data_IF_911105131541
#
_entry.id   IF_911105131541
#
_cell.length_a   1.000
_cell.length_b   1.000
_cell.length_c   1.000
_cell.angle_alpha   90.00
_cell.angle_beta   90.00
_cell.angle_gamma   90.00
#
_symmetry.space_group_name_H-M   'P 1'
#
loop_
_entity.id
_entity.type
_entity.pdbx_description
1 polymer ?
#
# COMPACT_ATOMS: atom_id res chain seq x y z
N UNK A 1 9.98 -14.51 -2.04
CA UNK A 1 9.17 -13.33 -1.88
C UNK A 1 9.54 -12.15 -1.18
N UNK A 2 10.07 -11.81 -0.06
CA UNK A 2 10.70 -11.06 0.15
C UNK A 2 11.30 -9.97 -0.60
N UNK A 3 12.09 -10.11 -1.59
CA UNK A 3 12.52 -9.12 -2.60
C UNK A 3 11.30 -8.66 -3.77
N UNK A 4 10.48 -9.50 -3.52
CA UNK A 4 9.20 -9.10 -4.37
C UNK A 4 8.18 -7.94 -3.92
N UNK A 5 8.52 -7.67 -2.69
CA UNK A 5 8.11 -6.78 -1.66
C UNK A 5 8.41 -5.47 -2.05
N UNK A 6 9.67 -5.40 -1.93
CA UNK A 6 10.64 -4.01 -2.44
C UNK A 6 10.05 -4.12 -3.77
N UNK A 7 10.22 -4.82 -4.93
CA UNK A 7 9.75 -4.38 -6.02
C UNK A 7 8.28 -3.48 -6.11
N UNK A 8 6.97 -4.64 -5.19
CA UNK A 8 6.12 -3.82 -5.12
C UNK A 8 5.95 -2.21 -4.64
N UNK A 9 6.60 -1.98 -3.45
CA UNK A 9 7.05 -0.97 -2.86
C UNK A 9 7.63 0.25 -4.45
N UNK A 10 8.39 0.17 -4.71
CA UNK A 10 8.91 0.76 -6.01
C UNK A 10 7.80 0.55 -7.45
N UNK A 11 6.55 -0.44 -7.42
CA UNK A 11 5.92 -0.27 -8.25
C UNK A 11 6.27 -1.32 -9.68
N UNK A 12 7.57 -1.75 -9.58
CA UNK A 12 7.68 -2.29 -10.74
C UNK A 12 7.53 -4.05 -10.97
N UNK A 13 6.10 -3.85 -11.61
CA UNK A 13 5.69 -5.11 -11.19
C UNK A 13 6.18 -5.81 -12.73
N UNK A 14 6.88 -5.72 -13.28
CA UNK A 14 7.69 -6.81 -14.28
C UNK A 14 8.92 -7.31 -13.74
N UNK A 15 9.53 -6.81 -12.40
CA UNK A 15 10.23 -7.52 -11.53
C UNK A 15 9.61 -8.51 -10.51
N UNK A 16 8.75 -7.81 -10.23
CA UNK A 16 7.77 -8.89 -9.14
C UNK A 16 7.02 -10.36 -10.14
N UNK A 17 7.16 -10.27 -11.78
CA UNK A 17 6.58 -10.86 -12.38
C UNK A 17 7.97 -12.49 -12.47
N UNK A 18 9.08 -11.87 -12.76
CA UNK A 18 9.95 -12.74 -12.88
C UNK A 18 10.57 -12.70 -11.56
N UNK A 19 10.54 -12.41 -10.21
CA UNK A 19 10.69 -13.34 -9.14
C UNK A 19 9.92 -14.24 -8.62
N UNK A 20 8.30 -14.18 -9.17
CA UNK A 20 7.37 -14.71 -8.92
C UNK A 20 7.68 -16.15 -9.72
N UNK A 21 7.85 -16.10 -10.79
CA UNK A 21 8.30 -16.82 -12.31
C UNK A 21 9.17 -18.17 -11.66
N UNK A 22 10.06 -17.47 -10.55
CA UNK A 22 10.95 -18.67 -10.12
C UNK A 22 10.29 -19.41 -8.95
N UNK A 23 9.35 -19.12 -8.44
CA UNK A 23 8.94 -20.23 -7.57
C UNK A 23 7.93 -20.91 -7.74
N UNK A 24 7.99 -22.29 -6.85
CA UNK A 24 7.07 -23.39 -7.50
C UNK A 24 6.10 -23.07 -6.14
N UNK A 25 5.29 -22.91 -6.53
CA UNK A 25 3.79 -22.95 -5.69
C UNK A 25 3.64 -23.84 -4.72
N UNK A 26 3.92 -25.23 -5.51
CA UNK A 26 3.43 -26.79 -4.89
C UNK A 26 4.53 -26.80 -3.75
N UNK A 27 5.62 -26.29 -3.85
CA UNK A 27 7.13 -26.50 -3.02
C UNK A 27 6.98 -25.51 -1.42
N UNK A 28 5.71 -24.63 -1.96
CA UNK A 28 5.59 -24.53 -0.59
C UNK A 28 4.93 -24.69 0.87
N UNK A 29 5.35 -24.41 2.06
CA UNK A 29 4.93 -25.49 2.56
C UNK A 29 3.81 -24.57 4.11
N UNK A 30 4.51 -23.40 4.23
CA UNK A 30 3.99 -22.57 5.13
C UNK A 30 3.28 -21.73 4.86
N UNK A 31 2.09 -21.96 5.48
CA UNK A 31 0.76 -21.15 5.38
C UNK A 31 1.06 -19.56 4.97
N UNK A 32 2.04 -19.07 5.89
CA UNK A 32 2.21 -17.18 5.26
C UNK A 32 2.80 -16.95 4.14
N UNK A 33 3.31 -18.27 3.46
CA UNK A 33 4.24 -18.09 2.18
C UNK A 33 3.69 -18.21 1.14
N UNK A 34 2.70 -19.07 1.52
CA UNK A 34 1.40 -19.39 0.49
C UNK A 34 0.62 -18.18 0.23
N UNK A 35 0.02 -17.48 1.37
CA UNK A 35 -0.70 -16.62 1.58
C UNK A 35 -0.07 -15.30 0.70
N UNK A 36 0.90 -15.01 1.14
CA UNK A 36 2.07 -14.10 0.13
C UNK A 36 2.36 -14.57 -0.82
N UNK A 37 2.34 -15.70 -1.60
CA UNK A 37 2.31 -15.90 -3.13
C UNK A 37 1.15 -15.32 -3.57
N UNK A 38 -0.01 -15.64 -2.74
CA UNK A 38 -1.36 -15.60 -3.54
C UNK A 38 -1.72 -13.93 -3.33
N UNK A 39 -1.11 -13.03 -2.61
CA UNK A 39 -1.28 -11.59 -2.46
C UNK A 39 -0.70 -11.06 -3.76
N UNK A 40 0.66 -11.42 -3.88
CA UNK A 40 1.56 -11.05 -5.05
C UNK A 40 1.15 -11.46 -6.22
N UNK A 41 0.86 -12.37 -6.56
CA UNK A 41 -0.35 -13.24 -7.81
C UNK A 41 -1.59 -11.85 -8.11
N UNK A 42 -2.35 -11.64 -6.45
CA UNK A 42 -3.46 -10.62 -7.00
C UNK A 42 -2.98 -9.27 -7.44
N UNK A 43 -1.55 -8.77 -6.97
CA UNK A 43 -1.25 -7.63 -7.27
C UNK A 43 -0.63 -7.52 -8.88
N UNK A 44 0.12 -8.53 -9.16
CA UNK A 44 -0.14 -8.57 -10.58
C UNK A 44 -0.85 -9.18 -11.56
N UNK A 45 -2.02 -10.04 -11.11
CA UNK A 45 -3.19 -9.59 -11.87
C UNK A 45 -3.76 -8.23 -12.17
N UNK A 46 -3.60 -7.47 -10.89
CA UNK A 46 -4.54 -5.57 -11.03
C UNK A 46 -3.58 -5.13 -11.76
N UNK A 47 -2.49 -5.28 -11.59
CA UNK A 47 -1.32 -4.01 -12.37
C UNK A 47 -0.54 -4.25 -12.97
N UNK A 48 -0.42 -5.15 -13.48
CA UNK A 48 0.59 -6.02 -14.98
C UNK A 48 0.04 -6.66 -15.98
N UNK A 49 -1.38 -7.28 -15.69
CA UNK A 49 -2.10 -8.44 -16.54
C UNK A 49 -3.50 -7.58 -16.79
N UNK A 50 -4.27 -6.67 -15.82
CA UNK A 50 -4.93 -5.87 -15.69
C UNK A 50 -6.80 -7.02 -15.89
N UNK A 51 -6.44 -7.95 -15.21
CA UNK A 51 -6.89 -8.87 -14.75
C UNK A 51 -7.68 -8.79 -13.84
N UNK A 52 -8.98 -7.57 -13.28
CA UNK A 52 -9.42 -7.81 -11.92
C UNK A 52 -10.21 -9.04 -11.46
N UNK A 53 -10.84 -9.83 -12.53
CA UNK A 53 -11.62 -10.58 -12.23
C UNK A 53 -10.45 -11.87 -11.53
N UNK A 54 -9.15 -11.91 -12.16
CA UNK A 54 -8.09 -12.81 -11.49
C UNK A 54 -7.68 -12.17 -10.49
N UNK A 55 -7.39 -10.65 -10.28
CA UNK A 55 -6.99 -10.23 -9.00
C UNK A 55 -7.97 -10.52 -7.52
N UNK A 56 -9.09 -10.35 -8.04
CA UNK A 56 -10.09 -11.01 -6.88
C UNK A 56 -10.48 -11.94 -6.38
N UNK A 57 -10.13 -13.26 -7.12
CA UNK A 57 -9.68 -14.25 -6.97
C UNK A 57 -8.46 -14.71 -6.38
N UNK A 58 -7.52 -13.74 -5.98
CA UNK A 58 -6.09 -14.52 -5.59
C UNK A 58 -6.69 -13.98 -4.09
N UNK A 59 -7.51 -12.41 -4.31
CA UNK A 59 -7.36 -11.68 -3.07
C UNK A 59 -8.57 -12.47 -2.08
N UNK A 60 -9.71 -13.25 -2.48
CA UNK A 60 -10.49 -13.58 -2.06
C UNK A 60 -10.41 -15.31 -1.39
N UNK A 61 -9.31 -15.59 -1.69
CA UNK A 61 -8.40 -17.02 -1.62
C UNK A 61 -7.87 -16.71 -0.07
N UNK A 62 -7.04 -15.94 -0.34
CA UNK A 62 -6.76 -15.09 1.19
C UNK A 62 -7.82 -14.74 2.16
N UNK A 63 -8.82 -14.19 1.58
CA UNK A 63 -9.92 -13.97 2.96
C UNK A 63 -10.39 -15.14 3.22
N UNK A 64 -10.91 -16.43 2.35
CA UNK A 64 -11.48 -17.49 2.73
C UNK A 64 -10.52 -18.48 3.45
N UNK A 65 -9.20 -18.00 3.56
CA UNK A 65 -8.26 -18.81 4.38
C UNK A 65 -8.51 -18.98 5.80
N UNK A 66 -8.04 -19.80 6.49
CA UNK A 66 -8.13 -19.88 8.18
C UNK A 66 -6.86 -19.39 8.73
N UNK A 67 -6.77 -18.36 9.04
CA UNK A 67 -6.22 -17.90 9.43
C UNK A 67 -5.53 -17.64 11.14
N UNK A 68 -3.97 -17.86 11.28
CA UNK A 68 -3.83 -17.83 12.55
C UNK A 68 -3.26 -16.30 12.99
N UNK A 69 -3.21 -16.20 14.51
CA UNK A 69 -2.73 -14.66 14.59
C UNK A 69 -1.92 -13.57 13.95
N UNK A 70 -0.54 -14.59 13.49
CA UNK A 70 0.49 -14.02 12.91
C UNK A 70 -0.04 -13.39 11.33
N UNK A 71 -0.95 -14.39 10.54
CA UNK A 71 -0.98 -14.50 9.39
C UNK A 71 -2.21 -13.19 8.97
N UNK A 72 -2.37 -12.47 10.02
CA UNK A 72 -3.73 -11.64 9.92
C UNK A 72 -3.52 -10.39 8.80
N UNK A 73 -2.15 -9.91 9.13
CA UNK A 73 -1.81 -9.58 8.20
C UNK A 73 -2.05 -9.45 6.31
N UNK A 74 -2.14 -10.36 6.28
CA UNK A 74 -2.27 -10.94 4.84
C UNK A 74 -3.87 -10.98 4.81
N UNK A 75 -4.68 -10.75 5.73
CA UNK A 75 -6.09 -10.47 5.86
C UNK A 75 -6.40 -9.23 5.25
N UNK A 76 -5.83 -8.86 5.98
CA UNK A 76 -5.60 -6.83 5.81
C UNK A 76 -5.25 -6.22 4.08
N UNK A 77 -4.21 -6.86 3.88
CA UNK A 77 -3.72 -6.85 2.48
C UNK A 77 -4.45 -7.06 1.63
N UNK A 78 -5.02 -8.40 1.30
CA UNK A 78 -6.26 -9.06 0.65
C UNK A 78 -7.53 -7.53 0.30
N UNK A 79 -7.59 -7.31 1.79
CA UNK A 79 -9.02 -6.20 1.95
C UNK A 79 -8.46 -5.19 0.84
N UNK A 80 -7.30 -4.48 1.20
CA UNK A 80 -6.40 -3.70 0.30
C UNK A 80 -6.63 -3.66 -0.99
N UNK A 81 -6.60 -4.86 -1.28
CA UNK A 81 -6.30 -5.77 -2.61
C UNK A 81 -7.70 -5.47 -3.41
N UNK A 82 -8.58 -5.94 -2.51
CA UNK A 82 -9.98 -5.90 -3.04
C UNK A 82 -10.42 -4.29 -3.73
N UNK A 83 -10.35 -3.82 -2.49
CA UNK A 83 -10.46 -1.87 -2.15
C UNK A 83 -9.88 -1.36 -3.89
N UNK A 84 -8.55 -1.86 -4.09
CA UNK A 84 -8.33 -1.31 -5.21
C UNK A 84 -8.76 -1.92 -6.16
N UNK A 85 -9.15 -3.26 -6.38
CA UNK A 85 -10.25 -3.87 -7.53
C UNK A 85 -11.36 -2.61 -7.67
N UNK A 86 -12.43 -2.34 -6.93
CA UNK A 86 -13.41 -1.78 -6.95
C UNK A 86 -12.88 -0.25 -7.20
N UNK A 87 -12.02 0.31 -6.63
CA UNK A 87 -11.85 1.77 -7.57
C UNK A 87 -10.87 1.82 -8.16
N UNK A 88 -10.66 0.53 -9.02
CA UNK A 88 -10.10 0.74 -10.62
C UNK A 88 -11.78 0.81 -11.39
N UNK A 89 -12.49 -0.03 -10.64
CA UNK A 89 -13.85 0.16 -11.40
C UNK A 89 -14.85 1.37 -11.23
N UNK A 90 -13.90 2.15 -10.10
CA UNK A 90 -15.26 3.31 -9.91
C UNK A 90 -16.38 3.24 -9.29
N UNK A 91 -16.20 1.87 -8.28
CA UNK A 91 -16.62 1.74 -7.22
C UNK A 91 -16.41 1.96 -5.84
N UNK A 92 -16.63 3.18 -6.24
CA UNK A 92 -15.88 3.87 -4.53
C UNK A 92 -16.81 3.85 -3.14
N UNK A 93 -17.94 3.12 -3.08
CA UNK A 93 -18.85 2.88 -2.39
C UNK A 93 -18.03 1.40 -1.79
N UNK A 94 -17.86 0.29 -2.84
CA UNK A 94 -16.93 -0.40 -2.40
C UNK A 94 -15.85 -0.76 -1.82
N UNK A 95 -14.90 0.10 -2.77
CA UNK A 95 -13.40 0.07 -1.85
C UNK A 95 -13.59 0.86 -0.81
N UNK A 96 -14.61 2.04 -0.58
CA UNK A 96 -14.64 2.07 1.20
C UNK A 96 -14.60 1.35 2.00
N UNK A 97 -16.18 0.55 1.56
CA UNK A 97 -16.47 -0.63 2.68
C UNK A 97 -15.23 -1.70 2.96
N UNK A 98 -14.43 -1.96 1.78
CA UNK A 98 -13.32 -2.81 2.33
C UNK A 98 -12.18 -1.84 2.96
N UNK A 99 -12.18 -0.71 2.86
CA UNK A 99 -11.31 0.57 3.94
C UNK A 99 -11.87 0.41 4.93
N UNK A 100 -13.32 0.51 5.24
CA UNK A 100 -14.01 0.42 6.49
C UNK A 100 -13.75 -1.08 7.45
N UNK A 101 -13.44 -2.17 6.75
CA UNK A 101 -13.20 -3.20 8.00
C UNK A 101 -11.86 -3.30 7.91
N UNK A 102 -10.95 -2.62 7.16
CA UNK A 102 -9.37 -2.66 7.60
C UNK A 102 -9.67 -1.40 8.80
N UNK A 103 -9.76 -0.47 8.77
CA UNK A 103 -9.99 0.62 9.93
C UNK A 103 -10.81 0.15 11.29
N UNK A 104 -11.56 -1.10 11.22
CA UNK A 104 -12.05 -1.60 12.14
C UNK A 104 -10.99 -2.48 13.09
N UNK A 105 -10.27 -2.54 12.13
CA UNK A 105 -9.34 -3.59 12.76
C UNK A 105 -7.87 -3.62 13.03
N UNK A 106 -7.35 -2.52 12.56
CA UNK A 106 -6.08 -1.80 12.33
C UNK A 106 -5.44 -1.88 13.88
N UNK A 107 -5.91 -1.48 14.70
CA UNK A 107 -5.36 -1.55 15.63
C UNK A 107 -5.21 -2.51 16.52
N UNK A 108 -5.46 -4.05 16.31
CA UNK A 108 -5.48 -4.73 16.38
C UNK A 108 -4.13 -5.98 15.78
N UNK A 109 -3.33 -5.41 15.03
CA UNK A 109 -2.21 -5.56 14.22
C UNK A 109 -0.99 -5.41 14.97
N UNK A 110 -0.05 -6.80 15.65
CA UNK A 110 0.88 -6.71 15.73
C UNK A 110 1.90 -6.92 14.61
N UNK A 111 2.92 -5.74 15.09
CA UNK A 111 4.15 -5.90 13.98
C UNK A 111 5.30 -6.19 14.52
N UNK A 112 5.45 -7.62 14.29
CA UNK A 112 6.46 -8.40 14.88
C UNK A 112 8.08 -7.89 14.33
N UNK A 113 7.56 -8.10 12.93
CA UNK A 113 9.16 -8.14 12.30
C UNK A 113 9.23 -6.96 11.73
N UNK A 114 9.74 -7.13 10.79
CA UNK A 114 10.00 -5.88 9.39
C UNK A 114 9.36 -5.97 8.20
N UNK A 115 9.08 -7.19 7.85
CA UNK A 115 7.93 -7.89 7.17
C UNK A 115 6.49 -7.36 7.03
N UNK A 116 6.05 -7.68 8.11
CA UNK A 116 4.33 -6.92 8.54
C UNK A 116 4.30 -5.24 8.94
N UNK A 117 5.65 -4.77 9.22
CA UNK A 117 5.64 -3.87 9.36
C UNK A 117 5.41 -2.75 8.00
N UNK A 118 6.71 -3.30 7.01
CA UNK A 118 6.36 -2.86 5.21
C UNK A 118 4.93 -3.05 4.91
N UNK A 119 4.53 -4.21 5.14
CA UNK A 119 2.99 -4.48 4.38
C UNK A 119 1.88 -3.73 5.33
N UNK A 120 2.29 -3.57 6.91
CA UNK A 120 1.35 -2.57 7.41
C UNK A 120 1.34 -1.30 6.91
N UNK A 121 2.75 -0.22 6.61
CA UNK A 121 2.92 0.79 5.91
C UNK A 121 2.08 0.85 4.67
N UNK A 122 2.17 -0.51 3.63
CA UNK A 122 1.45 -0.23 3.04
C UNK A 122 0.08 -0.21 2.68
N UNK A 123 -0.43 -0.60 3.58
CA UNK A 123 -1.96 -0.26 3.85
C UNK A 123 -2.43 1.27 4.48
N UNK A 124 -1.53 1.62 5.23
CA UNK A 124 -1.83 2.89 5.63
C UNK A 124 -1.50 3.81 4.42
N UNK A 125 -0.81 3.75 3.76
CA UNK A 125 -0.08 5.07 2.93
C UNK A 125 -1.26 4.87 1.17
N UNK A 126 -1.80 2.99 1.01
CA UNK A 126 -2.44 2.91 0.09
C UNK A 126 -3.96 3.60 0.17
N UNK A 127 -4.42 3.05 1.79
CA UNK A 127 -5.48 4.14 2.35
C UNK A 127 -5.64 5.28 2.39
N UNK A 128 -5.12 6.21 2.88
CA UNK A 128 -4.58 7.59 2.77
C UNK A 128 -4.67 7.91 1.26
N UNK A 129 -3.80 7.42 0.16
CA UNK A 129 -4.16 7.80 -1.01
C UNK A 129 -5.49 8.17 -1.82
N UNK A 130 -6.43 6.89 -1.26
CA UNK A 130 -7.76 6.25 -1.50
C UNK A 130 -8.36 7.34 -0.93
N UNK A 131 -8.49 7.42 0.33
CA UNK A 131 -9.14 8.51 0.88
C UNK A 131 -9.22 10.32 0.05
N UNK A 132 -8.00 10.80 0.19
CA UNK A 132 -7.35 11.71 -0.33
C UNK A 132 -7.91 11.96 -2.17
N UNK A 133 -7.73 10.88 -3.00
CA UNK A 133 -8.76 11.05 -4.25
C UNK A 133 -10.11 11.07 -3.70
N UNK A 134 -10.65 10.89 -3.17
CA UNK A 134 -11.75 10.58 -3.13
C UNK A 134 -12.43 11.75 -2.45
N UNK A 135 -11.67 12.67 -1.81
CA UNK A 135 -11.94 14.14 -0.93
C UNK A 135 -12.17 13.88 0.39
N UNK A 136 -11.76 13.20 0.89
CA UNK A 136 -12.25 12.21 2.46
C UNK A 136 -10.59 12.45 2.85
N UNK A 137 -10.45 13.55 2.89
CA UNK A 137 -9.18 14.37 3.58
C UNK A 137 -8.76 14.09 5.30
N UNK A 138 -9.53 14.72 5.89
CA UNK A 138 -9.80 13.72 7.15
C UNK A 138 -9.26 12.19 7.58
N UNK A 139 -10.03 11.58 6.72
CA UNK A 139 -9.25 10.19 6.97
C UNK A 139 -8.59 9.85 6.07
N UNK A 140 -7.72 10.42 4.99
CA UNK A 140 -6.52 10.54 4.21
C UNK A 140 -5.71 10.96 5.43
N UNK A 141 -5.39 12.26 6.16
CA UNK A 141 -4.69 12.36 6.76
C UNK A 141 -4.47 11.90 8.11
N UNK A 142 -5.31 11.00 8.51
CA UNK A 142 -5.33 10.10 9.89
C UNK A 142 -4.09 9.22 9.55
N UNK A 143 -4.38 8.11 8.25
CA UNK A 143 -3.85 7.74 7.80
C UNK A 143 -2.28 7.27 7.79
N UNK A 144 -2.07 8.58 7.09
CA UNK A 144 -0.55 9.31 6.91
C UNK A 144 -0.23 9.57 7.77
N UNK A 145 -0.81 10.07 8.11
CA UNK A 145 0.39 10.85 10.04
C UNK A 145 0.45 9.60 10.63
N UNK A 146 -0.85 8.77 10.77
CA UNK A 146 0.05 7.42 11.65
C UNK A 146 0.79 6.91 10.91
N UNK A 147 0.97 6.72 9.64
CA UNK A 147 1.95 5.87 9.00
C UNK A 147 3.15 6.74 8.95
N UNK A 148 3.59 8.03 8.70
CA UNK A 148 4.61 8.91 9.02
C UNK A 148 5.06 9.27 10.45
N UNK A 149 4.42 8.73 11.47
CA UNK A 149 4.49 8.43 12.73
C UNK A 149 5.55 7.02 12.77
N UNK A 150 5.04 6.23 11.93
CA UNK A 150 5.27 4.65 12.23
C UNK A 150 6.70 4.89 11.61
N UNK A 151 7.40 5.40 10.37
CA UNK A 151 8.14 5.40 10.00
C UNK A 151 9.43 6.28 10.40
N UNK A 152 8.78 7.15 11.31
CA UNK A 152 9.58 8.23 12.23
C UNK A 152 10.29 7.34 13.22
N UNK A 153 9.84 6.47 13.65
CA UNK A 153 9.80 5.83 15.02
C UNK A 153 10.63 4.17 15.09
N UNK A 154 10.11 4.02 13.96
CA UNK A 154 11.02 2.61 13.38
C UNK A 154 12.20 2.72 12.06
N UNK A 155 12.72 3.58 11.75
CA UNK A 155 13.14 4.57 10.98
C UNK A 155 13.56 3.82 9.78
N UNK A 156 12.01 3.92 9.06
CA UNK A 156 11.54 3.27 7.84
C UNK A 156 11.49 4.29 6.81
N UNK A 157 12.20 4.56 5.93
CA UNK A 157 12.28 5.16 4.71
C UNK A 157 11.45 4.72 3.73
N UNK A 158 11.15 3.84 3.68
CA UNK A 158 10.32 3.44 1.92
C UNK A 158 9.01 3.82 1.80
N UNK A 159 7.77 4.30 2.50
CA UNK A 159 6.68 4.88 2.32
C UNK A 159 6.76 6.66 2.34
N UNK A 160 7.67 6.72 2.91
CA UNK A 160 7.89 8.46 3.64
C UNK A 160 7.40 9.62 2.25
N UNK A 161 8.40 9.02 1.75
CA UNK A 161 8.10 9.76 0.08
C UNK A 161 6.77 10.20 -0.32
N UNK A 162 5.92 8.87 -0.51
CA UNK A 162 4.88 9.19 -0.83
C UNK A 162 3.82 9.27 -0.23
N UNK A 163 3.89 9.37 1.35
CA UNK A 163 3.07 9.47 2.62
C UNK A 163 2.86 11.28 2.49
N UNK A 164 4.25 12.15 2.16
CA UNK A 164 4.55 13.58 2.21
C UNK A 164 4.02 14.20 1.32
N UNK A 165 4.21 13.10 0.35
CA UNK A 165 3.95 13.89 -1.42
C UNK A 165 1.76 13.50 -1.31
N UNK A 166 1.18 12.77 -0.55
CA UNK A 166 -0.30 13.07 -0.77
C UNK A 166 -0.57 14.20 0.44
N UNK A 167 -0.06 13.82 1.37
CA UNK A 167 -0.26 15.10 2.94
C UNK A 167 -0.36 16.23 2.20
N UNK A 168 0.86 16.90 0.89
CA UNK A 168 1.00 18.15 0.64
C UNK A 168 -0.30 18.07 -0.47
N UNK A 169 -0.65 17.26 -1.26
CA UNK A 169 -1.82 17.09 -2.16
C UNK A 169 -3.07 17.41 -1.71
N UNK A 170 -3.01 16.68 -0.55
CA UNK A 170 -4.23 16.96 0.78
C UNK A 170 -4.25 18.66 1.48
N UNK A 171 -3.48 19.24 1.62
CA UNK A 171 -3.18 20.27 2.30
C UNK A 171 -3.67 21.64 1.21
N UNK A 172 -2.95 21.21 -0.39
CA UNK A 172 -3.50 21.85 -1.08
C UNK A 172 -4.98 22.22 -1.86
N UNK A 173 -5.50 20.69 -1.91
CA UNK A 173 -6.77 20.83 -1.88
C UNK A 173 -7.90 21.83 -0.45
N UNK A 174 -7.39 21.12 0.68
CA UNK A 174 -7.99 21.81 2.03
C UNK A 174 -7.79 23.53 2.10
N UNK A 175 -7.14 24.17 0.83
CA UNK A 175 -6.64 25.55 0.95
C UNK A 175 -5.47 25.80 2.17
N UNK A 176 -5.22 24.83 2.58
CA UNK A 176 -3.88 24.96 3.82
C UNK A 176 -2.23 25.75 3.39
N UNK A 177 -1.80 25.89 4.73
CA UNK A 177 -0.77 26.54 4.74
C UNK A 177 0.48 26.02 3.21
N UNK A 178 0.89 27.35 2.52
CA UNK A 178 1.76 27.28 1.52
C UNK A 178 3.12 26.86 2.00
N UNK A 179 3.81 27.50 3.48
CA UNK A 179 4.96 26.92 4.21
C UNK A 179 4.61 25.69 4.22
N UNK A 180 3.50 24.90 4.75
CA UNK A 180 3.67 23.65 4.69
C UNK A 180 3.24 22.01 3.91
N UNK A 181 2.78 22.84 2.91
CA UNK A 181 3.09 22.47 1.37
C UNK A 181 4.26 21.98 0.65
N UNK A 182 4.67 23.52 0.79
CA UNK A 182 6.45 23.75 0.35
C UNK A 182 6.80 22.31 1.67
N UNK A 183 7.31 22.62 2.65
CA UNK A 183 7.89 21.99 3.47
C UNK A 183 7.36 19.91 3.28
N UNK A 184 6.87 19.86 2.67
CA UNK A 184 5.80 18.60 2.45
C UNK A 184 6.87 17.58 1.61
N UNK A 185 6.52 18.95 0.29
CA UNK A 185 7.19 18.52 -1.01
C UNK A 185 8.46 18.22 -1.23
N UNK A 186 9.12 19.19 -0.60
CA UNK A 186 10.86 19.60 -0.01
C UNK A 186 11.20 18.09 0.63
N UNK A 187 10.79 17.74 1.73
CA UNK A 187 10.83 16.46 2.39
C UNK A 187 10.40 15.29 1.25
N UNK A 188 9.52 15.42 0.74
CA UNK A 188 8.79 13.73 -0.16
C UNK A 188 9.81 14.06 -1.12
N UNK A 189 11.02 14.86 -1.89
CA UNK A 189 11.51 15.14 -3.08
C UNK A 189 12.79 14.59 -2.18
N UNK A 190 13.16 14.80 -1.33
CA UNK A 190 14.61 14.26 -0.78
C UNK A 190 14.38 12.76 -0.07
N UNK A 191 13.38 12.12 0.00
CA UNK A 191 12.87 10.96 0.35
C UNK A 191 13.17 9.88 -1.07
N UNK A 192 12.24 10.73 -1.96
CA UNK A 192 11.95 10.17 -3.54
C UNK A 192 13.78 9.41 -4.10
N UNK A 193 14.38 11.03 -3.89
CA UNK A 193 15.68 10.85 -4.26
C UNK A 193 16.58 9.69 -3.82
N UNK A 194 16.16 9.46 -2.14
CA UNK A 194 17.12 8.43 -1.58
C UNK A 194 16.24 6.87 -1.79
N UNK A 195 15.59 7.21 -2.54
CA UNK A 195 14.61 5.73 -2.91
C UNK A 195 14.84 5.34 -3.91
N UNK A 196 15.34 6.23 -5.07
CA UNK A 196 15.82 6.24 -6.46
C UNK A 196 13.79 6.27 -7.14
N UNK A 197 13.14 6.75 -6.47
CA UNK A 197 11.99 7.31 -7.04
C UNK A 197 11.44 8.05 -7.99
N UNK A 198 12.34 8.05 -9.24
CA UNK A 198 12.12 8.55 -10.19
C UNK A 198 10.69 9.35 -10.73
N UNK A 199 9.49 8.44 -10.74
CA UNK A 199 8.45 8.83 -11.14
C UNK A 199 7.75 9.53 -10.07
N UNK A 200 7.78 9.69 -9.08
CA UNK A 200 7.25 11.04 -7.83
C UNK A 200 8.21 11.71 -7.79
N UNK A 201 9.20 11.83 -8.08
CA UNK A 201 10.20 13.07 -8.46
C UNK A 201 9.54 14.06 -9.91
N UNK A 202 9.07 13.14 -11.00
CA UNK A 202 8.31 13.98 -11.77
C UNK A 202 7.19 14.35 -11.12
N UNK A 203 6.47 13.92 -10.46
CA UNK A 203 5.54 14.32 -9.70
C UNK A 203 5.33 15.00 -9.21
N UNK A 204 6.14 15.69 -8.17
CA UNK A 204 6.43 16.68 -7.48
C UNK A 204 6.69 17.92 -8.24
N UNK A 205 7.69 17.97 -9.22
CA UNK A 205 7.91 18.81 -9.73
C UNK A 205 7.02 19.71 -10.90
N UNK A 206 5.86 18.96 -10.81
CA UNK A 206 4.48 19.95 -11.70
C UNK A 206 3.46 20.11 -10.74
N UNK A 207 3.83 19.81 -8.93
CA UNK A 207 3.39 20.38 -8.15
C UNK A 207 4.04 22.05 -7.29
N UNK A 208 5.18 21.81 -7.51
CA UNK A 208 6.17 22.91 -7.23
C UNK A 208 6.28 24.13 -7.36
#
# INVERSE_FOLDING_TARGET
LFEADFAVIQLDFPKVAQLLASINKDGLTRQEDILHYYYLRGLLALNLDHAETDALYYFNTILDAHLSKQNKIYHLLALKGCSQVYDLQNDVDKARHYYDIILSSISNVQLEDEDSLLQFLSILCNGGEFYGRNQDYGQSNKLLEMGYDLCKKRHVIYFTARILFQLAQNNIAENGSQQRTTQYLNDSAAFARLNNNHVLLEKISKLA
#
